data_IF_971256841200
#
_entry.id   IF_971256841200
#
_cell.length_a   1.000
_cell.length_b   1.000
_cell.length_c   1.000
_cell.angle_alpha   90.00
_cell.angle_beta   90.00
_cell.angle_gamma   90.00
#
_symmetry.space_group_name_H-M   'P 1'
#
loop_
_entity.id
_entity.type
_entity.pdbx_description
1 polymer ?
#
# COMPACT_ATOMS: atom_id res chain seq x y z
N UNK A 1 -37.77 -27.40 -31.52
CA UNK A 1 -38.18 -28.54 -30.34
C UNK A 1 -38.63 -27.82 -29.74
N UNK A 2 -40.11 -28.72 -29.10
CA UNK A 2 -40.93 -28.71 -27.85
C UNK A 2 -40.41 -28.10 -26.78
N UNK A 3 -38.66 -27.74 -26.12
CA UNK A 3 -38.15 -27.42 -24.96
C UNK A 3 -37.92 -26.03 -25.23
N UNK A 4 -37.70 -25.48 -26.76
CA UNK A 4 -37.62 -24.77 -27.37
C UNK A 4 -38.93 -23.63 -27.47
N UNK A 5 -40.13 -24.54 -27.45
CA UNK A 5 -41.69 -23.58 -27.45
C UNK A 5 -41.87 -23.27 -26.24
N UNK A 6 -41.81 -24.42 -25.25
CA UNK A 6 -41.91 -23.90 -24.05
C UNK A 6 -40.82 -22.65 -23.52
N UNK A 7 -39.81 -22.66 -23.44
CA UNK A 7 -38.80 -22.03 -23.54
C UNK A 7 -39.37 -20.55 -23.59
N UNK A 8 -39.47 -20.50 -25.01
CA UNK A 8 -40.44 -18.99 -25.74
C UNK A 8 -41.35 -18.70 -25.17
N UNK A 9 -42.43 -19.50 -24.67
CA UNK A 9 -43.61 -19.40 -24.23
C UNK A 9 -43.19 -18.48 -22.45
N UNK A 10 -42.44 -19.24 -21.58
CA UNK A 10 -42.23 -18.85 -20.71
C UNK A 10 -41.60 -17.75 -20.77
N UNK A 11 -40.60 -17.40 -21.25
CA UNK A 11 -39.80 -16.03 -21.26
C UNK A 11 -40.95 -15.03 -22.05
N UNK A 12 -41.84 -15.42 -23.05
CA UNK A 12 -43.01 -13.78 -23.07
C UNK A 12 -43.53 -14.23 -21.79
N UNK A 13 -44.18 -14.94 -20.80
CA UNK A 13 -45.16 -15.06 -19.87
C UNK A 13 -44.35 -13.93 -19.27
N UNK A 14 -43.31 -14.36 -18.55
CA UNK A 14 -42.13 -13.72 -17.62
C UNK A 14 -42.56 -12.12 -17.75
N UNK A 15 -41.89 -11.74 -19.05
CA UNK A 15 -41.85 -10.71 -19.88
C UNK A 15 -43.02 -10.04 -19.46
N UNK A 16 -44.23 -10.43 -19.91
CA UNK A 16 -45.41 -9.75 -19.88
C UNK A 16 -46.06 -9.42 -18.26
N UNK A 17 -45.95 -10.54 -17.58
CA UNK A 17 -45.87 -10.07 -16.00
C UNK A 17 -45.43 -9.00 -15.64
N UNK A 18 -43.87 -8.58 -16.09
CA UNK A 18 -42.94 -7.98 -15.14
C UNK A 18 -43.41 -6.23 -16.13
N UNK A 19 -43.61 -6.05 -17.39
CA UNK A 19 -44.31 -5.17 -18.33
C UNK A 19 -45.71 -4.93 -17.72
N UNK A 20 -46.51 -5.79 -17.42
CA UNK A 20 -48.07 -5.08 -17.33
C UNK A 20 -47.68 -5.09 -15.59
N UNK A 21 -47.52 -5.57 -14.78
CA UNK A 21 -47.85 -5.36 -12.79
C UNK A 21 -46.66 -5.10 -12.31
N UNK A 22 -45.24 -4.63 -12.99
CA UNK A 22 -44.63 -4.26 -12.24
C UNK A 22 -43.70 -5.37 -11.14
N UNK A 23 -44.74 -7.00 -11.08
CA UNK A 23 -44.06 -7.78 -9.75
C UNK A 23 -42.83 -8.71 -10.94
N UNK A 24 -42.40 -9.14 -10.12
CA UNK A 24 -41.33 -9.70 -10.53
C UNK A 24 -41.52 -11.38 -10.06
N UNK A 25 -40.46 -12.31 -10.90
CA UNK A 25 -40.87 -13.75 -10.40
C UNK A 25 -41.21 -14.17 -8.69
N UNK A 26 -40.50 -13.72 -8.10
CA UNK A 26 -40.01 -13.83 -6.56
C UNK A 26 -40.78 -13.21 -6.07
N UNK A 27 -41.79 -12.25 -6.28
CA UNK A 27 -42.90 -11.03 -5.76
C UNK A 27 -42.24 -9.92 -5.49
N UNK A 28 -40.97 -9.43 -5.90
CA UNK A 28 -40.64 -8.42 -5.44
C UNK A 28 -40.87 -7.49 -6.70
N UNK A 29 -40.96 -5.74 -6.53
CA UNK A 29 -41.28 -4.55 -7.43
C UNK A 29 -40.04 -4.36 -7.90
N UNK A 30 -39.64 -3.72 -9.04
CA UNK A 30 -38.62 -3.27 -9.71
C UNK A 30 -37.48 -2.41 -9.18
N UNK A 31 -37.55 -1.90 -8.03
CA UNK A 31 -36.68 -1.33 -7.49
C UNK A 31 -36.42 -2.32 -5.93
N UNK A 32 -37.26 -3.30 -5.77
CA UNK A 32 -36.93 -4.03 -4.83
C UNK A 32 -35.74 -4.55 -4.42
N UNK A 33 -34.50 -4.69 -3.51
CA UNK A 33 -33.18 -5.55 -3.65
C UNK A 33 -33.65 -6.65 -2.60
N UNK A 34 -32.95 -7.65 -2.41
CA UNK A 34 -32.99 -9.00 -1.72
C UNK A 34 -32.34 -8.47 -0.22
N UNK A 35 -32.75 -9.10 0.30
CA UNK A 35 -32.14 -8.95 1.75
C UNK A 35 -30.52 -9.24 1.66
N UNK A 36 -29.79 -8.61 2.84
CA UNK A 36 -28.72 -8.57 2.58
C UNK A 36 -28.22 -9.12 4.40
N UNK A 37 -27.40 -10.15 4.36
CA UNK A 37 -26.36 -10.07 5.70
C UNK A 37 -25.10 -9.95 5.41
N UNK A 38 -24.36 -9.48 6.71
CA UNK A 38 -22.88 -9.51 6.16
C UNK A 38 -22.57 -9.67 7.79
N UNK A 39 -21.34 -10.83 7.93
CA UNK A 39 -20.77 -11.25 9.01
C UNK A 39 -19.30 -11.02 8.63
N UNK A 40 -19.10 -9.88 9.32
CA UNK A 40 -17.44 -9.40 9.10
C UNK A 40 -16.46 -11.03 10.19
N UNK A 41 -15.56 -10.53 10.16
CA UNK A 41 -14.10 -11.07 10.64
C UNK A 41 -15.00 -12.33 10.99
N UNK A 42 -15.16 -13.11 10.12
CA UNK A 42 -15.95 -14.54 9.98
C UNK A 42 -14.30 -16.17 10.40
N UNK A 43 -13.49 -15.46 9.77
CA UNK A 43 -12.24 -16.25 9.75
C UNK A 43 -11.36 -16.10 10.81
N UNK A 44 -10.86 -16.55 11.81
CA UNK A 44 -10.24 -16.18 13.05
C UNK A 44 -8.96 -15.73 12.60
N UNK A 45 -7.90 -16.40 11.91
CA UNK A 45 -7.00 -15.97 11.34
C UNK A 45 -6.61 -15.38 9.75
N UNK A 46 -7.29 -14.92 9.22
CA UNK A 46 -7.21 -14.47 7.97
C UNK A 46 -7.17 -12.83 8.51
N UNK A 47 -5.81 -11.80 7.83
CA UNK A 47 -6.06 -10.17 7.80
C UNK A 47 -7.42 -9.86 8.04
N UNK A 48 -8.04 -10.00 7.07
CA UNK A 48 -10.06 -9.82 7.18
C UNK A 48 -10.95 -10.45 6.39
N UNK A 49 -11.86 -10.99 6.89
CA UNK A 49 -12.41 -12.15 6.11
C UNK A 49 -13.98 -11.11 6.18
N UNK A 50 -14.97 -11.23 5.37
CA UNK A 50 -16.29 -11.24 5.32
C UNK A 50 -17.15 -12.21 4.96
N UNK A 51 -18.17 -12.56 5.43
CA UNK A 51 -19.18 -13.50 3.86
C UNK A 51 -20.15 -12.24 4.45
N UNK A 52 -20.27 -12.12 2.50
CA UNK A 52 -21.51 -10.94 2.47
C UNK A 52 -22.60 -12.10 1.63
N UNK A 53 -23.59 -11.96 1.86
CA UNK A 53 -25.02 -12.72 1.53
C UNK A 53 -25.81 -11.56 1.00
N UNK A 54 -26.59 -11.88 -0.24
CA UNK A 54 -27.69 -10.97 -0.28
C UNK A 54 -28.80 -11.83 -1.59
N UNK A 55 -29.75 -12.54 -0.37
CA UNK A 55 -30.82 -13.58 -1.04
C UNK A 55 -30.16 -15.03 -0.85
N UNK A 56 -29.79 -14.93 -2.40
CA UNK A 56 -29.35 -16.64 -3.02
C UNK A 56 -27.85 -16.23 -3.66
N UNK A 57 -27.25 -15.45 -3.09
CA UNK A 57 -25.78 -14.60 -3.57
C UNK A 57 -25.14 -14.62 -2.25
N UNK A 58 -24.48 -15.84 -2.40
CA UNK A 58 -23.03 -15.52 -0.96
C UNK A 58 -21.86 -15.44 -1.38
N UNK A 59 -20.62 -14.87 -0.78
CA UNK A 59 -19.74 -14.54 -1.46
C UNK A 59 -18.62 -14.66 0.35
N UNK A 60 -17.27 -15.56 0.24
CA UNK A 60 -16.72 -15.35 1.24
C UNK A 60 -15.59 -14.68 0.95
N UNK A 61 -15.01 -13.46 1.11
CA UNK A 61 -14.19 -12.61 0.90
C UNK A 61 -13.00 -12.42 1.34
N UNK A 62 -12.00 -13.14 1.43
CA UNK A 62 -10.87 -12.89 2.47
C UNK A 62 -9.66 -11.93 1.85
N UNK A 63 -9.09 -10.64 2.64
CA UNK A 63 -8.09 -9.80 2.03
C UNK A 63 -6.95 -10.44 3.28
N UNK A 64 -5.58 -10.73 2.29
CA UNK A 64 -4.30 -10.74 2.84
C UNK A 64 -3.51 -9.89 2.48
N UNK A 65 -2.77 -9.51 3.44
CA UNK A 65 -2.09 -8.05 3.43
C UNK A 65 -0.23 -8.56 3.54
N UNK A 66 0.30 -8.87 2.29
CA UNK A 66 1.49 -8.69 2.41
C UNK A 66 2.81 -7.80 2.41
N UNK A 67 3.90 -7.98 2.26
CA UNK A 67 4.92 -7.31 2.08
C UNK A 67 5.31 -6.98 0.96
N UNK A 68 5.91 -5.86 0.38
CA UNK A 68 6.53 -5.82 -1.47
C UNK A 68 7.07 -6.93 -1.83
N UNK A 69 8.35 -8.11 -1.00
CA UNK A 69 7.92 -9.50 -1.91
C UNK A 69 6.94 -10.35 -2.42
N UNK A 70 5.39 -9.85 -1.93
CA UNK A 70 4.77 -10.52 -2.44
C UNK A 70 3.77 -9.66 -3.27
N UNK A 71 4.39 -8.98 -4.06
CA UNK A 71 3.94 -8.47 -5.41
C UNK A 71 3.93 -9.68 -6.39
N UNK A 72 2.64 -9.37 -7.01
CA UNK A 72 2.21 -10.59 -8.10
C UNK A 72 3.32 -9.86 -9.52
N UNK A 73 4.48 -11.06 -9.76
CA UNK A 73 4.96 -10.38 -11.22
C UNK A 73 4.24 -10.82 -12.49
N UNK A 74 3.91 -10.12 -13.20
CA UNK A 74 3.15 -10.11 -14.50
C UNK A 74 3.68 -9.80 -15.45
N UNK A 75 4.17 -11.25 -16.09
CA UNK A 75 4.79 -11.14 -17.26
C UNK A 75 3.98 -11.70 -18.66
N UNK A 76 4.05 -10.42 -19.59
CA UNK A 76 3.07 -9.93 -20.20
C UNK A 76 3.95 -9.77 -21.71
N UNK A 77 3.29 -9.93 -22.83
CA UNK A 77 3.75 -9.29 -24.11
C UNK A 77 4.29 -8.00 -24.19
N UNK A 78 3.83 -7.41 -23.50
CA UNK A 78 4.02 -5.55 -23.72
C UNK A 78 5.55 -5.77 -22.54
N UNK A 79 5.55 -5.67 -21.39
CA UNK A 79 6.54 -5.69 -20.43
C UNK A 79 5.99 -6.23 -18.97
N UNK A 80 7.21 -6.62 -18.68
CA UNK A 80 6.99 -6.97 -17.31
C UNK A 80 6.74 -5.98 -16.46
N UNK A 81 5.82 -6.62 -15.17
CA UNK A 81 5.50 -5.21 -14.47
C UNK A 81 5.32 -6.30 -12.87
N UNK A 82 5.17 -5.14 -12.07
CA UNK A 82 5.38 -6.21 -10.40
C UNK A 82 3.42 -5.34 -10.11
N UNK A 83 2.90 -6.14 -9.29
CA UNK A 83 1.55 -5.63 -8.77
C UNK A 83 1.08 -6.17 -7.83
N UNK A 84 0.89 -4.64 -7.08
CA UNK A 84 0.94 -4.65 -5.75
C UNK A 84 -0.72 -4.97 -4.92
N UNK A 85 -1.32 -4.92 -5.80
CA UNK A 85 -2.92 -5.04 -5.61
C UNK A 85 -3.59 -5.75 -6.88
N UNK A 86 -4.58 -6.96 -5.91
CA UNK A 86 -4.87 -8.04 -7.20
C UNK A 86 -6.00 -8.53 -6.27
N UNK A 87 -6.58 -9.21 -7.16
CA UNK A 87 -8.29 -9.81 -6.57
C UNK A 87 -8.20 -11.37 -7.37
N UNK A 88 -8.55 -12.13 -7.10
CA UNK A 88 -8.51 -13.61 -7.23
C UNK A 88 -10.58 -13.54 -6.81
N UNK A 89 -11.30 -13.99 -8.18
CA UNK A 89 -12.79 -14.13 -8.12
C UNK A 89 -12.66 -15.98 -7.97
N UNK A 90 -13.56 -16.75 -7.57
CA UNK A 90 -13.55 -18.16 -7.70
C UNK A 90 -14.89 -18.29 -7.66
N UNK A 91 -15.22 -19.14 -8.78
CA UNK A 91 -16.44 -19.63 -9.70
C UNK A 91 -16.82 -20.71 -9.47
N UNK A 92 -16.87 -21.99 -8.23
CA UNK A 92 -16.76 -23.31 -8.29
C UNK A 92 -18.01 -23.49 -8.79
N UNK A 93 -18.31 -24.93 -9.44
CA UNK A 93 -19.90 -25.67 -9.71
C UNK A 93 -20.86 -25.45 -9.24
N UNK A 94 -20.37 -25.84 -7.80
CA UNK A 94 -21.16 -26.13 -6.43
C UNK A 94 -22.04 -25.10 -6.51
N UNK A 95 -21.69 -23.85 -6.21
CA UNK A 95 -22.48 -22.30 -6.59
C UNK A 95 -23.74 -22.26 -7.00
N UNK A 96 -23.78 -23.08 -7.81
CA UNK A 96 -25.22 -23.41 -8.92
C UNK A 96 -25.48 -24.42 -8.97
N UNK A 97 -25.40 -25.24 -8.01
CA UNK A 97 -25.83 -26.25 -7.96
C UNK A 97 -25.27 -27.37 -9.02
N UNK A 98 -24.23 -27.36 -9.59
CA UNK A 98 -23.88 -28.19 -11.20
C UNK A 98 -22.38 -28.98 -10.10
N UNK A 99 -22.46 -29.62 -11.29
CA UNK A 99 -21.08 -30.53 -11.26
C UNK A 99 -19.86 -30.71 -12.49
N UNK A 100 -18.75 -29.92 -11.71
CA UNK A 100 -17.69 -29.42 -13.04
C UNK A 100 -16.34 -29.74 -12.75
N UNK A 101 -15.44 -29.51 -13.63
CA UNK A 101 -14.33 -29.49 -13.43
C UNK A 101 -13.92 -28.14 -12.08
N UNK A 102 -12.90 -28.34 -11.86
CA UNK A 102 -12.34 -28.12 -10.74
C UNK A 102 -11.14 -27.51 -11.42
N UNK A 103 -10.16 -26.42 -11.25
CA UNK A 103 -8.62 -26.27 -10.89
C UNK A 103 -8.14 -25.37 -12.23
N UNK A 104 -9.17 -25.33 -13.16
CA UNK A 104 -8.61 -24.23 -14.19
C UNK A 104 -9.80 -22.59 -14.14
N UNK A 105 -9.16 -21.88 -14.23
CA UNK A 105 -9.86 -20.39 -14.21
C UNK A 105 -10.56 -20.13 -15.24
N UNK A 106 -11.75 -20.26 -15.62
CA UNK A 106 -12.18 -19.46 -16.77
C UNK A 106 -12.21 -18.22 -16.93
N UNK A 107 -12.85 -17.85 -17.82
CA UNK A 107 -12.93 -16.48 -18.84
C UNK A 107 -13.96 -15.66 -17.73
N UNK A 108 -15.04 -16.50 -16.99
CA UNK A 108 -16.12 -15.28 -16.10
C UNK A 108 -15.11 -15.54 -14.96
N UNK A 109 -14.13 -16.47 -14.38
CA UNK A 109 -14.07 -15.47 -13.11
C UNK A 109 -12.88 -14.90 -13.61
N UNK A 110 -12.02 -14.93 -15.03
CA UNK A 110 -11.20 -13.76 -15.05
C UNK A 110 -11.52 -12.28 -14.98
N UNK A 111 -13.10 -12.16 -16.05
CA UNK A 111 -13.81 -11.07 -16.12
C UNK A 111 -14.57 -10.15 -14.58
N UNK A 112 -14.97 -11.57 -14.25
CA UNK A 112 -15.59 -10.49 -12.35
C UNK A 112 -14.39 -10.15 -11.66
N UNK A 113 -13.61 -11.29 -11.87
CA UNK A 113 -12.09 -10.80 -10.60
C UNK A 113 -12.06 -9.83 -10.84
N UNK A 114 -11.95 -9.21 -12.69
CA UNK A 114 -11.05 -7.79 -13.16
C UNK A 114 -12.30 -6.84 -12.69
N UNK A 115 -13.71 -6.65 -12.81
CA UNK A 115 -14.65 -5.80 -13.01
C UNK A 115 -14.42 -5.49 -10.99
N UNK A 116 -14.61 -6.37 -10.50
CA UNK A 116 -14.48 -6.53 -9.01
C UNK A 116 -13.23 -5.73 -8.61
N UNK A 117 -12.03 -6.53 -8.93
CA UNK A 117 -10.56 -5.24 -8.52
C UNK A 117 -10.82 -3.75 -9.31
N UNK A 118 -10.91 -3.73 -10.58
CA UNK A 118 -11.40 -2.07 -10.93
C UNK A 118 -12.17 -0.57 -9.90
N UNK A 119 -13.25 -1.90 -9.17
CA UNK A 119 -14.21 -1.00 -9.00
C UNK A 119 -13.62 -1.15 -7.36
N UNK A 120 -12.82 -1.17 -6.94
CA UNK A 120 -12.40 -1.63 -5.60
C UNK A 120 -10.57 -0.15 -5.55
N UNK A 121 -10.06 -0.39 -6.55
CA UNK A 121 -8.95 0.16 -6.90
C UNK A 121 -8.80 1.96 -6.85
N UNK A 122 -9.73 2.91 -7.21
CA UNK A 122 -10.23 4.06 -6.93
C UNK A 122 -9.76 4.44 -5.55
N UNK A 123 -10.15 3.73 -4.44
CA UNK A 123 -10.48 4.18 -3.18
C UNK A 123 -9.53 3.46 -2.36
N UNK A 124 -8.30 2.58 -2.84
CA UNK A 124 -7.65 1.95 -1.94
C UNK A 124 -6.85 2.96 -1.70
N UNK A 125 -5.63 3.34 -0.57
CA UNK A 125 -4.85 4.13 0.48
C UNK A 125 -3.56 3.90 -0.88
N UNK A 126 -2.72 4.86 -0.78
CA UNK A 126 -1.66 5.56 -1.28
C UNK A 126 -1.04 4.53 -1.03
N UNK A 127 0.16 4.05 -1.42
CA UNK A 127 1.05 3.30 -1.22
C UNK A 127 2.05 3.83 -0.05
N UNK A 128 2.36 4.88 0.35
CA UNK A 128 3.11 5.54 0.93
C UNK A 128 2.52 5.85 2.00
N UNK A 129 0.99 5.53 2.32
CA UNK A 129 0.30 5.91 3.91
C UNK A 129 0.23 4.43 4.28
N UNK A 130 -0.28 3.41 3.21
CA UNK A 130 -0.51 1.92 3.01
C UNK A 130 0.52 1.20 2.33
N UNK A 131 1.37 0.58 2.90
CA UNK A 131 3.00 -0.01 1.89
C UNK A 131 2.50 -1.29 1.98
N UNK A 132 1.09 -1.91 1.88
CA UNK A 132 1.51 -3.51 2.16
C UNK A 132 0.45 -3.59 0.43
N UNK A 133 1.24 -4.84 -0.01
CA UNK A 133 0.69 -6.03 -1.10
C UNK A 133 -0.63 -6.53 -0.53
N UNK A 134 -1.70 -6.08 -1.48
CA UNK A 134 -2.76 -6.39 -0.98
C UNK A 134 -3.82 -7.65 -2.01
N UNK A 135 -3.87 -8.86 -1.60
CA UNK A 135 -4.87 -9.85 -1.97
C UNK A 135 -6.02 -9.62 -1.98
N UNK A 136 -6.74 -10.10 -2.56
CA UNK A 136 -7.95 -10.18 -1.94
C UNK A 136 -8.51 -11.47 -2.79
N UNK A 137 -9.21 -12.40 -2.32
CA UNK A 137 -10.05 -14.05 -2.48
C UNK A 137 -11.54 -13.80 -2.67
N UNK A 138 -12.21 -14.17 -3.17
CA UNK A 138 -13.75 -14.06 -3.38
C UNK A 138 -13.80 -15.40 -3.87
N UNK A 139 -14.46 -16.02 -2.95
CA UNK A 139 -15.27 -17.34 -2.49
C UNK A 139 -16.60 -17.14 -2.96
N UNK A 140 -17.50 -18.10 -3.92
CA UNK A 140 -18.56 -17.90 -4.32
C UNK A 140 -18.98 -18.79 -3.62
N UNK A 141 -19.68 -18.62 -2.89
CA UNK A 141 -20.39 -20.08 -2.01
C UNK A 141 -21.99 -20.63 -2.77
N UNK A 142 -22.51 -19.36 -3.14
CA UNK A 142 -23.77 -19.74 -3.64
C UNK A 142 -24.46 -17.93 -4.70
N UNK A 143 -24.67 -18.74 -5.85
CA UNK A 143 -24.97 -17.72 -6.66
C UNK A 143 -26.68 -17.92 -7.36
N UNK A 144 -27.36 -16.92 -7.26
CA UNK A 144 -28.53 -16.78 -7.76
C UNK A 144 -28.25 -14.90 -8.29
N UNK A 145 -27.74 -14.80 -9.32
CA UNK A 145 -27.45 -12.94 -9.93
C UNK A 145 -26.33 -12.15 -9.20
N UNK A 146 -25.53 -11.91 -10.06
CA UNK A 146 -24.62 -10.68 -9.88
C UNK A 146 -23.51 -11.17 -8.51
N UNK A 147 -23.02 -12.06 -8.27
CA UNK A 147 -21.86 -12.54 -8.13
C UNK A 147 -20.42 -11.51 -7.77
N UNK A 148 -20.68 -11.06 -9.14
CA UNK A 148 -19.57 -10.17 -9.04
C UNK A 148 -19.82 -8.98 -8.27
N UNK A 149 -21.05 -8.31 -8.04
CA UNK A 149 -20.97 -7.02 -6.94
C UNK A 149 -21.11 -7.66 -5.78
N UNK A 150 -21.49 -8.92 -5.25
CA UNK A 150 -21.36 -9.50 -4.13
C UNK A 150 -20.07 -9.57 -3.75
N UNK A 151 -18.98 -9.52 -4.36
CA UNK A 151 -17.70 -9.38 -4.75
C UNK A 151 -16.92 -8.47 -4.02
N UNK A 152 -17.55 -7.50 -5.18
CA UNK A 152 -17.43 -5.53 -4.58
C UNK A 152 -17.67 -5.12 -3.28
N UNK A 153 -18.92 -5.80 -2.48
CA UNK A 153 -19.03 -5.62 -1.71
C UNK A 153 -18.00 -6.03 -0.49
N UNK A 154 -18.06 -7.46 -0.80
CA UNK A 154 -17.79 -8.11 0.29
C UNK A 154 -15.81 -7.72 0.15
N UNK A 155 -15.62 -7.18 -0.89
CA UNK A 155 -14.02 -7.02 -1.02
C UNK A 155 -13.42 -5.52 -0.57
N UNK A 156 -14.70 -4.78 -0.38
CA UNK A 156 -14.14 -3.24 0.25
C UNK A 156 -14.36 -3.64 1.90
N UNK A 157 -15.45 -4.13 2.73
CA UNK A 157 -15.61 -5.12 3.46
C UNK A 157 -14.37 -5.80 4.08
N UNK A 158 -14.11 -7.12 3.58
CA UNK A 158 -12.90 -7.55 4.23
C UNK A 158 -11.43 -6.70 4.03
N UNK A 159 -11.61 -5.65 3.27
CA UNK A 159 -10.68 -4.65 3.24
C UNK A 159 -10.32 -3.90 4.76
N UNK A 160 -11.69 -3.48 5.02
CA UNK A 160 -11.71 -2.58 5.93
C UNK A 160 -11.90 -3.51 7.50
N UNK A 161 -11.92 -4.75 7.23
CA UNK A 161 -11.98 -5.27 8.08
C UNK A 161 -10.53 -6.23 8.60
N UNK A 162 -9.54 -6.28 7.28
CA UNK A 162 -8.08 -6.14 7.44
C UNK A 162 -7.69 -5.14 8.18
N UNK A 163 -8.12 -3.99 8.47
CA UNK A 163 -7.37 -2.58 8.43
C UNK A 163 -7.29 -1.54 7.21
N UNK A 164 -7.51 -1.68 6.74
CA UNK A 164 -6.98 -0.97 5.07
C UNK A 164 -7.80 0.70 5.44
N UNK A 165 -7.40 1.23 5.52
CA UNK A 165 -7.81 2.75 5.43
C UNK A 165 -8.61 3.35 4.46
N UNK A 166 -9.37 2.45 3.60
CA UNK A 166 -10.08 2.93 2.57
C UNK A 166 -10.68 4.13 2.11
N UNK A 167 -10.56 4.87 1.12
CA UNK A 167 -11.02 6.42 0.76
C UNK A 167 -12.70 6.25 0.95
N UNK A 168 -13.00 5.61 1.19
CA UNK A 168 -14.89 5.44 0.57
C UNK A 168 -15.15 3.87 0.28
N UNK A 169 -15.99 3.06 1.62
CA UNK A 169 -16.54 1.87 0.97
C UNK A 169 -17.30 1.99 -0.81
N UNK A 170 -16.50 0.91 -1.05
CA UNK A 170 -17.48 0.27 -2.40
C UNK A 170 -18.56 -0.51 -2.25
N UNK A 171 -20.71 -0.24 -3.29
CA UNK A 171 -20.86 -1.23 -3.47
C UNK A 171 -21.02 -1.42 -4.71
N UNK A 172 -21.42 -2.43 -4.98
CA UNK A 172 -21.87 -3.39 -6.41
C UNK A 172 -23.48 -3.69 -6.53
N UNK A 173 -24.01 -2.98 -7.49
CA UNK A 173 -25.49 -3.30 -7.61
C UNK A 173 -25.47 -3.78 -9.37
N UNK A 174 -26.14 -5.10 -9.49
CA UNK A 174 -27.08 -5.45 -10.90
C UNK A 174 -28.33 -5.23 -11.13
N UNK A 175 -28.39 -4.48 -12.74
CA UNK A 175 -29.54 -4.09 -12.97
C UNK A 175 -29.83 -4.50 -14.25
N UNK A 176 -30.85 -5.05 -14.51
CA UNK A 176 -31.49 -5.62 -15.85
C UNK A 176 -32.54 -4.35 -16.66
N UNK A 177 -33.22 -5.01 -17.45
CA UNK A 177 -34.17 -4.23 -18.06
C UNK A 177 -35.01 -5.43 -19.17
N UNK A 178 -36.09 -5.11 -19.21
CA UNK A 178 -36.77 -5.72 -19.93
C UNK A 178 -38.07 -4.59 -20.59
N UNK A 179 -37.75 -4.47 -22.19
CA UNK A 179 -38.59 -3.76 -22.59
C UNK A 179 -39.46 -4.72 -24.17
N UNK A 180 -40.75 -4.59 -24.60
CA UNK A 180 -40.59 -4.89 -25.91
C UNK A 180 -40.83 -3.86 -27.27
N UNK A 181 -40.46 -2.85 -26.76
CA UNK A 181 -40.18 -1.29 -27.72
C UNK A 181 -41.19 -0.25 -27.30
N UNK A 182 -42.08 -0.96 -26.99
CA UNK A 182 -43.06 0.43 -26.45
C UNK A 182 -43.54 0.55 -24.93
N UNK A 183 -43.20 -0.43 -23.89
CA UNK A 183 -43.30 -0.63 -22.32
C UNK A 183 -41.72 -0.95 -22.37
N UNK A 184 -40.96 -0.58 -20.99
CA UNK A 184 -40.02 -1.13 -20.68
C UNK A 184 -40.14 -0.92 -18.74
N UNK A 185 -39.38 -1.97 -18.26
CA UNK A 185 -38.82 -1.92 -16.96
C UNK A 185 -37.75 -2.06 -16.48
N UNK A 186 -36.78 -1.45 -15.74
CA UNK A 186 -35.82 -1.47 -15.12
C UNK A 186 -35.93 -1.84 -13.85
N UNK A 187 -34.77 -2.65 -13.17
CA UNK A 187 -35.09 -4.06 -12.29
C UNK A 187 -33.46 -3.61 -11.09
N UNK A 188 -34.00 -3.37 -10.20
CA UNK A 188 -32.72 -3.84 -9.68
C UNK A 188 -32.75 -5.19 -8.91
N UNK A 189 -31.06 -5.24 -8.56
CA UNK A 189 -30.38 -6.34 -8.19
C UNK A 189 -31.38 -7.86 -8.86
N UNK A 190 -30.99 -7.81 -10.06
CA UNK A 190 -31.64 -8.67 -11.10
C UNK A 190 -31.16 -10.37 -10.44
N UNK A 191 -32.05 -11.57 -10.62
CA UNK A 191 -32.02 -12.86 -10.41
C UNK A 191 -30.85 -13.58 -11.74
N UNK A 192 -30.23 -14.49 -11.53
CA UNK A 192 -29.72 -15.06 -12.75
C UNK A 192 -30.94 -15.35 -13.98
N UNK A 193 -32.47 -16.10 -13.43
CA UNK A 193 -33.36 -16.04 -14.59
C UNK A 193 -33.77 -14.76 -15.32
N UNK A 194 -33.42 -13.36 -14.22
CA UNK A 194 -33.76 -12.08 -15.24
C UNK A 194 -32.26 -11.88 -16.04
N UNK A 195 -31.67 -11.81 -15.81
CA UNK A 195 -30.35 -11.84 -16.48
C UNK A 195 -30.39 -12.56 -17.70
N UNK A 196 -30.99 -14.27 -17.51
CA UNK A 196 -30.99 -14.42 -18.94
C UNK A 196 -32.11 -14.45 -19.77
N UNK A 197 -33.26 -14.03 -19.36
CA UNK A 197 -34.56 -13.55 -20.53
C UNK A 197 -34.45 -11.94 -20.23
N UNK A 198 -33.86 -11.63 -19.76
CA UNK A 198 -33.62 -9.78 -20.09
C UNK A 198 -33.17 -9.20 -21.10
N UNK A 199 -33.17 -8.09 -21.37
CA UNK A 199 -32.55 -7.39 -22.35
C UNK A 199 -31.11 -6.67 -21.86
N UNK A 200 -30.87 -6.66 -20.92
CA UNK A 200 -29.82 -6.08 -20.12
C UNK A 200 -29.63 -6.70 -19.07
N UNK A 201 -27.98 -6.74 -18.63
CA UNK A 201 -27.09 -6.99 -17.29
C UNK A 201 -26.04 -5.66 -17.50
N UNK A 202 -26.50 -4.86 -16.37
CA UNK A 202 -25.47 -3.69 -16.46
C UNK A 202 -25.27 -3.63 -14.96
N UNK A 203 -24.05 -3.78 -14.76
CA UNK A 203 -23.48 -4.25 -13.38
C UNK A 203 -22.54 -2.41 -12.95
N UNK A 204 -23.16 -1.69 -11.81
CA UNK A 204 -22.56 -0.26 -11.69
C UNK A 204 -22.18 -0.81 -10.37
N UNK A 205 -20.70 -0.17 -10.04
CA UNK A 205 -20.26 -0.29 -8.66
C UNK A 205 -19.75 1.69 -8.06
N UNK A 206 -19.71 1.61 -6.82
CA UNK A 206 -19.52 3.20 -6.72
C UNK A 206 -19.28 2.98 -5.27
N UNK A 207 -19.63 4.39 -5.02
CA UNK A 207 -19.25 5.40 -3.10
C UNK A 207 -20.34 5.99 -3.50
N UNK A 208 -20.53 6.16 -2.30
CA UNK A 208 -21.80 7.79 -1.98
C UNK A 208 -21.53 8.62 -2.70
N UNK A 209 -20.32 9.14 -3.06
CA UNK A 209 -19.87 10.15 -3.94
C UNK A 209 -20.07 10.06 -5.78
N UNK A 210 -20.20 9.03 -5.90
CA UNK A 210 -19.60 8.09 -7.79
C UNK A 210 -19.38 6.98 -8.03
N UNK A 211 -19.37 6.85 -9.15
CA UNK A 211 -19.06 5.78 -9.73
C UNK A 211 -17.55 5.14 -9.55
N UNK A 212 -17.13 4.06 -9.40
CA UNK A 212 -16.05 3.57 -9.49
C UNK A 212 -15.83 2.68 -10.85
N UNK A 213 -16.52 1.99 -11.24
CA UNK A 213 -17.05 0.64 -12.30
C UNK A 213 -18.17 0.35 -13.08
N UNK A 214 -18.27 0.29 -14.30
CA UNK A 214 -19.48 -0.29 -14.93
C UNK A 214 -19.17 -1.22 -15.87
N UNK A 215 -20.07 -2.29 -16.26
CA UNK A 215 -19.89 -3.49 -17.15
C UNK A 215 -21.02 -3.48 -17.88
N UNK A 216 -21.74 -2.63 -18.74
CA UNK A 216 -22.87 -3.15 -19.57
C UNK A 216 -22.86 -4.16 -21.17
N UNK A 217 -24.08 -5.27 -20.78
CA UNK A 217 -23.89 -6.71 -21.65
C UNK A 217 -25.45 -6.08 -22.05
N UNK A 218 -25.73 -5.82 -23.50
CA UNK A 218 -26.83 -5.80 -23.73
C UNK A 218 -27.06 -6.69 -25.31
N UNK A 219 -28.64 -7.62 -24.87
CA UNK A 219 -28.84 -8.21 -25.96
C UNK A 219 -30.23 -7.95 -26.90
N UNK A 220 -29.97 -6.74 -26.82
CA UNK A 220 -31.06 -6.07 -28.16
C UNK A 220 -29.99 -5.10 -28.65
N UNK A 221 -30.34 -4.27 -29.67
CA UNK A 221 -29.40 -3.18 -30.78
C UNK A 221 -28.89 -2.28 -29.74
N UNK A 222 -30.27 -1.49 -28.79
CA UNK A 222 -29.44 -0.52 -27.96
C UNK A 222 -30.36 0.08 -27.41
N UNK A 223 -30.13 1.40 -26.49
CA UNK A 223 -31.00 1.24 -25.43
C UNK A 223 -31.32 2.87 -25.53
N UNK A 224 -32.26 3.65 -25.26
CA UNK A 224 -32.28 5.22 -25.76
C UNK A 224 -31.51 5.81 -24.46
N UNK A 225 -31.00 6.69 -24.35
CA UNK A 225 -30.67 7.46 -23.16
C UNK A 225 -31.69 7.94 -21.96
N UNK A 226 -32.52 8.12 -21.80
CA UNK A 226 -33.84 8.14 -21.30
C UNK A 226 -33.51 6.31 -19.91
N UNK A 227 -34.06 5.75 -20.82
CA UNK A 227 -33.95 4.31 -20.25
C UNK A 227 -32.34 4.23 -19.73
N UNK A 228 -31.04 4.90 -19.96
CA UNK A 228 -30.21 4.52 -19.45
C UNK A 228 -29.68 5.36 -18.46
N UNK A 229 -30.15 7.10 -18.60
CA UNK A 229 -30.96 7.93 -17.26
C UNK A 229 -31.68 7.07 -16.07
N UNK A 230 -32.73 6.37 -16.31
CA UNK A 230 -33.46 5.95 -15.24
C UNK A 230 -32.51 4.51 -14.69
N UNK A 231 -31.90 3.89 -15.32
CA UNK A 231 -31.53 2.88 -15.15
C UNK A 231 -30.02 3.31 -14.12
N UNK A 232 -29.17 4.43 -14.23
CA UNK A 232 -28.28 4.81 -13.31
C UNK A 232 -28.77 5.72 -12.46
N UNK A 233 -30.19 6.84 -12.24
CA UNK A 233 -30.72 6.82 -11.16
C UNK A 233 -31.16 5.61 -10.14
N UNK A 234 -31.57 4.96 -10.47
CA UNK A 234 -32.23 3.52 -9.97
C UNK A 234 -31.18 2.74 -8.88
N UNK A 235 -30.00 2.53 -10.06
CA UNK A 235 -28.93 1.99 -9.69
C UNK A 235 -27.77 2.49 -8.70
N UNK A 236 -28.00 4.49 -8.63
CA UNK A 236 -27.31 5.14 -7.34
C UNK A 236 -28.65 4.71 -6.02
N UNK A 237 -30.01 5.05 -6.04
CA UNK A 237 -30.38 4.52 -5.08
C UNK A 237 -30.06 3.37 -4.29
N UNK A 238 -30.46 2.22 -5.29
CA UNK A 238 -29.84 0.60 -4.70
C UNK A 238 -28.28 0.58 -4.31
N UNK A 239 -27.50 1.25 -4.70
CA UNK A 239 -26.46 1.07 -4.58
C UNK A 239 -26.25 2.19 -3.20
N UNK A 240 -26.68 3.36 -2.64
CA UNK A 240 -26.77 3.81 -1.49
C UNK A 240 -27.25 3.13 -0.49
N UNK A 241 -28.29 2.49 -0.62
CA UNK A 241 -29.15 1.39 -0.13
C UNK A 241 -28.02 0.12 0.62
N UNK A 242 -27.65 -0.80 -0.51
CA UNK A 242 -26.57 -1.14 0.29
C UNK A 242 -25.30 -0.64 0.68
N UNK A 243 -25.21 0.36 0.72
CA UNK A 243 -23.70 0.88 1.23
C UNK A 243 -24.59 1.55 2.79
N UNK A 244 -26.06 1.34 2.89
CA UNK A 244 -26.10 1.95 4.27
C UNK A 244 -26.07 0.47 5.23
N UNK A 245 -26.63 -0.45 4.40
CA UNK A 245 -26.12 -2.11 4.89
C UNK A 245 -24.82 -2.14 5.70
N UNK A 246 -23.97 -2.31 4.44
CA UNK A 246 -22.16 -2.24 4.89
C UNK A 246 -22.04 -1.65 5.94
N UNK A 247 -22.29 -0.03 6.21
CA UNK A 247 -21.62 0.72 7.22
C UNK A 247 -22.44 0.23 8.85
N UNK A 248 -23.52 0.12 8.30
CA UNK A 248 -24.49 -0.38 9.55
C UNK A 248 -23.75 -2.28 9.97
N UNK A 249 -22.69 -3.00 9.39
CA UNK A 249 -22.32 -3.84 9.68
C UNK A 249 -20.79 -3.71 9.97
N UNK A 250 -20.03 -3.02 9.18
CA UNK A 250 -18.78 -2.44 9.24
C UNK A 250 -18.77 -0.55 8.91
N UNK A 251 -19.08 0.07 10.22
CA UNK A 251 -18.81 1.64 10.08
C UNK A 251 -17.87 2.06 9.40
N UNK A 252 -16.35 1.62 10.45
CA UNK A 252 -14.87 2.12 10.14
C UNK A 252 -13.93 0.67 9.74
N UNK A 253 -13.05 0.96 9.63
CA UNK A 253 -12.01 -0.07 9.13
C UNK A 253 -11.58 -0.37 10.77
N UNK A 254 -11.41 -1.73 10.58
CA UNK A 254 -10.74 -2.25 12.32
C UNK A 254 -9.50 -1.60 12.11
N UNK A 255 -8.72 -2.25 13.32
CA UNK A 255 -6.99 -1.89 13.35
C UNK A 255 -6.86 -3.03 12.67
N UNK A 256 -5.11 -2.73 11.94
CA UNK A 256 -4.77 -3.82 11.18
C UNK A 256 -4.30 -5.28 12.12
N UNK A 257 -4.75 -6.02 11.28
CA UNK A 257 -4.52 -7.08 12.21
C UNK A 257 -3.35 -8.11 13.01
N UNK A 258 -3.66 -8.74 13.49
CA UNK A 258 -2.46 -9.03 14.74
C UNK A 258 -1.47 -9.96 13.72
N UNK A 259 -2.07 -10.60 12.85
CA UNK A 259 -1.47 -11.52 11.66
C UNK A 259 -0.72 -11.04 10.55
N UNK A 260 -1.21 -9.83 10.30
CA UNK A 260 -0.75 -8.98 9.45
C UNK A 260 0.90 -8.53 9.73
N UNK A 261 1.43 -8.83 8.39
CA UNK A 261 2.94 -8.31 9.01
C UNK A 261 2.95 -6.88 9.50
N UNK A 262 3.79 -6.23 10.54
CA UNK A 262 4.13 -4.63 10.79
C UNK A 262 5.15 -4.34 9.54
N UNK A 263 4.68 -3.61 9.06
CA UNK A 263 5.73 -2.77 8.09
C UNK A 263 5.81 -1.01 7.89
N UNK A 264 7.28 -0.65 8.38
CA UNK A 264 7.48 0.50 8.18
C UNK A 264 8.22 0.72 7.36
N UNK A 265 8.83 2.02 6.73
CA UNK A 265 8.72 2.76 5.58
C UNK A 265 10.00 3.77 6.31
N UNK A 266 11.09 4.58 5.79
CA UNK A 266 11.90 5.10 6.17
C UNK A 266 12.44 5.82 4.45
N UNK A 267 12.64 6.75 4.25
CA UNK A 267 13.44 7.55 3.17
C UNK A 267 14.84 8.27 3.48
N UNK A 268 15.83 7.51 2.84
CA UNK A 268 17.54 7.76 2.74
C UNK A 268 17.81 7.97 1.59
N UNK A 269 18.98 8.92 1.86
CA UNK A 269 19.63 9.51 0.55
C UNK A 269 20.12 8.24 -0.10
N UNK A 270 19.41 8.20 -1.72
CA UNK A 270 20.17 7.39 -2.32
C UNK A 270 21.57 7.18 -2.49
N UNK A 271 22.39 8.11 -2.10
CA UNK A 271 23.94 7.87 -1.99
C UNK A 271 24.06 6.80 -1.05
N UNK A 272 23.18 6.76 0.05
CA UNK A 272 23.32 5.27 1.33
C UNK A 272 23.29 4.53 0.85
N UNK A 273 22.30 3.91 -0.17
CA UNK A 273 21.74 2.87 -0.33
C UNK A 273 23.26 1.95 -0.67
N UNK A 274 24.10 2.06 -1.34
CA UNK A 274 25.16 1.13 -1.46
C UNK A 274 25.57 1.25 0.22
N UNK A 275 26.11 2.18 1.00
CA UNK A 275 26.17 1.19 2.32
C UNK A 275 25.65 0.82 3.16
N UNK A 276 24.13 1.04 3.13
CA UNK A 276 23.28 -0.05 3.46
C UNK A 276 22.81 -1.51 3.25
N UNK A 277 23.18 -1.61 2.02
CA UNK A 277 23.37 -3.06 1.10
C UNK A 277 24.73 -3.44 1.82
N UNK A 278 25.88 -2.73 1.68
CA UNK A 278 27.05 -2.79 1.86
C UNK A 278 27.61 -4.01 1.14
N UNK A 279 29.22 -4.40 0.74
CA UNK A 279 29.86 -5.60 0.47
C UNK A 279 29.42 -6.51 -0.08
N UNK A 280 28.71 -6.90 -1.47
CA UNK A 280 28.31 -8.16 -1.39
C UNK A 280 26.75 -8.26 -0.90
N UNK A 281 26.02 -7.62 -0.31
CA UNK A 281 24.69 -7.63 0.74
C UNK A 281 25.23 -7.44 1.92
N UNK A 282 26.23 -7.45 2.70
CA UNK A 282 26.72 -7.94 3.81
C UNK A 282 26.01 -7.56 5.17
N UNK A 283 26.00 -5.94 4.78
CA UNK A 283 25.04 -5.00 5.70
C UNK A 283 23.56 -5.61 5.72
N UNK A 284 22.97 -5.49 4.88
CA UNK A 284 21.30 -6.01 4.88
C UNK A 284 21.10 -7.25 5.74
N UNK A 285 21.99 -8.15 4.57
CA UNK A 285 21.98 -9.61 5.09
C UNK A 285 22.05 -9.49 6.78
N UNK A 286 22.55 -8.58 7.08
CA UNK A 286 23.12 -9.13 8.45
C UNK A 286 21.95 -7.99 9.84
N UNK A 287 21.34 -7.24 8.89
CA UNK A 287 19.94 -6.28 9.89
C UNK A 287 19.06 -7.90 9.31
N UNK A 288 18.70 -8.25 8.28
CA UNK A 288 17.87 -9.20 8.35
C UNK A 288 17.82 -10.87 8.89
N UNK A 289 19.20 -11.06 9.36
CA UNK A 289 19.48 -12.11 10.32
C UNK A 289 18.93 -11.67 11.76
N UNK A 290 19.78 -10.24 12.20
CA UNK A 290 19.88 -10.39 13.74
C UNK A 290 18.28 -9.76 14.02
N UNK A 291 17.69 -9.07 13.27
CA UNK A 291 15.99 -8.54 13.48
C UNK A 291 14.96 -9.66 12.89
N UNK A 292 15.47 -10.84 11.95
CA UNK A 292 14.35 -11.71 11.42
C UNK A 292 13.27 -10.67 10.74
N UNK A 293 13.53 -9.57 10.18
CA UNK A 293 12.53 -8.46 9.32
C UNK A 293 13.09 -9.02 7.85
N UNK A 294 12.17 -8.37 7.28
CA UNK A 294 12.51 -8.46 5.73
C UNK A 294 12.64 -6.95 5.52
N UNK A 295 13.91 -6.79 4.85
CA UNK A 295 14.29 -5.34 4.68
C UNK A 295 14.87 -4.75 2.92
N UNK A 296 13.93 -4.36 2.42
CA UNK A 296 13.49 -3.65 1.08
C UNK A 296 14.26 -2.91 0.51
N UNK A 297 14.50 -2.28 -0.32
CA UNK A 297 15.72 -0.92 -0.54
C UNK A 297 14.98 -0.51 -2.15
N UNK A 298 14.89 0.08 -2.17
CA UNK A 298 14.18 1.00 -3.75
C UNK A 298 15.17 1.94 -4.22
N UNK A 299 15.50 2.36 -5.66
CA UNK A 299 16.43 2.58 -6.15
C UNK A 299 16.46 4.68 -5.93
N UNK A 300 15.10 4.52 -5.13
CA UNK A 300 14.62 6.34 -5.40
C UNK A 300 15.24 6.62 -3.89
N UNK A 301 15.40 5.66 -2.49
CA UNK A 301 15.93 5.70 -1.88
C UNK A 301 14.92 4.95 -0.41
N UNK A 302 13.67 5.05 -0.92
CA UNK A 302 12.57 4.49 -0.02
C UNK A 302 13.31 2.71 0.88
N UNK A 303 13.56 2.42 2.10
CA UNK A 303 13.79 1.52 2.61
C UNK A 303 12.53 0.93 3.36
N UNK A 304 11.51 -0.23 3.30
CA UNK A 304 10.65 -1.03 3.52
C UNK A 304 11.25 -1.93 4.43
N UNK A 305 10.75 -2.20 5.74
CA UNK A 305 11.31 -3.02 6.74
C UNK A 305 9.58 -3.61 7.09
N UNK A 306 9.72 -5.00 7.11
CA UNK A 306 8.32 -5.70 7.33
C UNK A 306 8.67 -7.01 8.05
N UNK A 307 7.90 -7.33 9.29
CA UNK A 307 8.28 -8.49 10.22
C UNK A 307 6.89 -8.27 11.25
N UNK A 308 7.18 -9.69 11.62
CA UNK A 308 5.41 -10.49 12.49
C UNK A 308 5.88 -9.58 13.85
N UNK A 309 6.71 -8.70 14.23
CA UNK A 309 6.97 -8.38 15.25
C UNK A 309 7.63 -6.62 15.38
N UNK A 310 6.35 -5.86 16.12
CA UNK A 310 7.03 -4.52 15.86
C UNK A 310 8.09 -3.92 16.64
N UNK A 311 8.53 -4.54 17.44
CA UNK A 311 9.80 -4.46 18.56
C UNK A 311 11.17 -4.69 17.51
N UNK A 312 10.91 -5.99 16.84
CA UNK A 312 11.95 -6.09 15.53
C UNK A 312 12.01 -4.93 14.59
N UNK A 313 10.86 -5.12 14.21
CA UNK A 313 10.67 -3.70 13.37
C UNK A 313 11.62 -2.55 13.60
N UNK A 314 11.19 -2.05 14.67
CA UNK A 314 11.79 -1.27 15.19
C UNK A 314 13.24 -1.16 15.13
N UNK A 315 13.73 -2.41 15.80
CA UNK A 315 15.19 -2.57 16.01
C UNK A 315 15.83 -2.16 14.39
N UNK A 316 15.46 -3.03 13.49
CA UNK A 316 15.68 -2.98 12.37
C UNK A 316 15.79 -1.59 11.51
N UNK A 317 15.12 -0.79 12.12
CA UNK A 317 14.45 0.90 11.78
C UNK A 317 15.78 1.48 12.40
N UNK A 318 16.23 1.29 13.46
CA UNK A 318 17.33 1.77 14.18
C UNK A 318 18.51 1.28 13.71
N UNK A 319 19.13 0.33 13.09
CA UNK A 319 20.30 -0.09 12.49
C UNK A 319 20.00 0.44 11.18
N UNK A 320 19.07 0.34 10.21
CA UNK A 320 19.22 1.19 9.60
C UNK A 320 19.14 2.81 9.50
N UNK A 321 18.90 3.72 10.24
CA UNK A 321 19.30 4.83 10.18
C UNK A 321 20.50 4.64 10.82
N UNK A 322 21.29 4.38 12.12
CA UNK A 322 22.50 3.96 12.31
C UNK A 322 23.38 3.87 11.08
N UNK A 323 23.17 3.33 10.00
CA UNK A 323 23.82 3.03 8.74
C UNK A 323 23.25 4.27 7.85
N UNK A 324 23.00 4.47 7.75
CA UNK A 324 22.80 5.98 6.36
C UNK A 324 22.50 7.41 7.24
N UNK A 325 22.49 7.56 8.51
CA UNK A 325 22.70 8.57 9.20
C UNK A 325 23.92 9.90 8.69
N UNK A 326 23.33 10.96 8.53
CA UNK A 326 24.08 11.97 7.68
C UNK A 326 24.16 12.84 8.95
N UNK A 327 25.55 13.59 9.38
CA UNK A 327 25.32 14.33 10.47
C UNK A 327 25.44 15.76 10.04
N UNK A 328 24.46 16.93 10.26
CA UNK A 328 24.59 18.16 9.99
C UNK A 328 25.91 18.86 10.45
N UNK A 329 26.02 19.74 9.98
CA UNK A 329 26.59 21.01 10.38
C UNK A 329 25.77 21.43 11.52
N UNK A 330 26.25 22.17 12.76
CA UNK A 330 25.00 22.39 13.68
C UNK A 330 24.55 21.42 15.11
N UNK A 331 24.75 19.93 14.47
CA UNK A 331 24.09 19.10 15.53
C UNK A 331 25.07 19.31 16.72
N UNK A 332 24.73 18.15 17.72
CA UNK A 332 25.09 18.07 18.61
C UNK A 332 25.19 16.26 18.93
N UNK A 333 26.52 16.09 19.66
CA UNK A 333 26.60 14.92 19.73
C UNK A 333 27.12 13.99 21.19
N UNK A 334 26.64 13.05 22.08
CA UNK A 334 27.12 12.70 23.13
C UNK A 334 28.08 11.52 22.61
N UNK A 335 29.23 12.01 22.53
CA UNK A 335 30.70 11.09 22.11
C UNK A 335 31.51 10.62 22.89
N UNK A 336 32.37 9.96 22.57
CA UNK A 336 33.35 8.78 23.59
C UNK A 336 34.34 9.27 22.83
N UNK A 337 35.49 9.51 23.53
CA UNK A 337 37.28 9.95 23.35
C UNK A 337 37.77 8.31 22.93
N UNK A 338 38.20 8.20 21.74
CA UNK A 338 38.60 7.11 20.93
C UNK A 338 40.28 6.82 21.42
N UNK A 339 40.91 8.07 21.02
CA UNK A 339 42.04 8.16 21.05
C UNK A 339 42.70 9.86 20.60
N UNK A 340 44.04 10.14 21.72
CA UNK A 340 44.22 11.78 21.77
C UNK A 340 45.58 11.87 20.80
N UNK A 341 45.60 12.78 20.16
CA UNK A 341 46.92 13.10 19.08
C UNK A 341 47.47 14.42 19.70
N UNK A 342 48.65 15.16 19.19
CA UNK A 342 49.22 15.93 19.51
C UNK A 342 48.46 17.31 18.76
N UNK A 343 47.67 17.38 18.17
CA UNK A 343 46.88 18.27 17.56
C UNK A 343 44.81 18.45 18.03
N UNK A 344 44.89 17.18 18.54
CA UNK A 344 43.24 17.07 19.03
C UNK A 344 42.98 15.50 19.47
N UNK A 345 42.00 15.60 19.89
CA UNK A 345 40.88 14.09 20.14
C UNK A 345 40.01 13.69 18.93
N UNK A 346 40.48 12.23 18.71
CA UNK A 346 39.26 11.63 17.98
C UNK A 346 38.43 10.93 18.92
N UNK A 347 36.91 11.61 18.53
CA UNK A 347 35.91 10.85 19.62
C UNK A 347 34.91 10.55 18.43
N UNK A 348 34.35 9.33 19.04
CA UNK A 348 32.98 8.10 18.39
C UNK A 348 31.95 9.03 18.55
N UNK A 349 31.64 9.91 17.88
CA UNK A 349 29.69 10.22 17.90
C UNK A 349 28.84 9.47 17.56
N UNK A 350 28.95 8.59 16.53
CA UNK A 350 28.02 6.97 16.36
C UNK A 350 28.73 5.75 16.60
N UNK A 351 28.27 4.71 16.51
CA UNK A 351 28.74 3.71 16.36
C UNK A 351 29.83 3.43 15.23
N UNK A 352 30.90 2.99 16.01
CA UNK A 352 32.53 2.95 14.40
C UNK A 352 32.65 4.47 13.79
N UNK A 353 32.10 4.98 14.18
CA UNK A 353 32.26 6.36 13.33
C UNK A 353 33.09 7.54 13.98
N UNK A 354 33.95 8.10 13.61
CA UNK A 354 34.62 8.86 14.40
C UNK A 354 34.97 10.22 13.75
N UNK A 355 34.76 11.66 14.40
CA UNK A 355 35.68 12.83 13.79
C UNK A 355 36.27 13.08 14.47
N UNK A 356 36.92 14.54 14.70
CA UNK A 356 38.07 15.00 15.05
C UNK A 356 37.36 16.34 15.62
N UNK A 357 38.29 16.36 17.28
CA UNK A 357 37.75 17.75 18.00
C UNK A 357 39.65 18.50 17.74
N UNK A 358 39.62 19.42 17.31
CA UNK A 358 41.38 19.93 17.12
C UNK A 358 41.20 20.91 18.78
N UNK A 359 42.64 20.37 19.13
CA UNK A 359 43.10 21.43 20.49
C UNK A 359 42.44 22.67 20.28
N UNK A 360 42.17 23.69 19.55
CA UNK A 360 41.41 24.69 19.89
C UNK A 360 40.31 24.98 19.46
N UNK A 361 39.33 23.48 19.30
CA UNK A 361 38.38 23.31 20.06
C UNK A 361 37.56 22.66 21.08
N UNK A 362 38.65 22.70 22.20
CA UNK A 362 38.10 21.93 23.49
C UNK A 362 37.83 23.03 24.13
N UNK A 363 38.70 23.92 24.07
CA UNK A 363 38.27 24.49 25.59
C UNK A 363 38.07 26.73 25.06
N UNK A 364 38.43 27.13 25.37
CA UNK A 364 37.82 29.04 24.92
C UNK A 364 39.05 29.41 25.65
N UNK A 365 40.17 28.82 26.47
CA UNK A 365 41.76 29.23 26.98
C UNK A 365 42.33 28.23 25.70
N UNK A 366 43.86 28.73 25.79
CA UNK A 366 44.52 28.38 25.21
C UNK A 366 45.27 26.77 25.76
N UNK A 367 44.68 25.36 25.00
CA UNK A 367 45.13 23.96 25.86
C UNK A 367 46.74 23.86 25.44
N UNK A 368 47.66 23.14 26.14
CA UNK A 368 49.36 23.52 25.72
C UNK A 368 48.88 21.86 25.23
N UNK A 369 48.26 20.81 26.01
CA UNK A 369 48.37 19.50 25.46
C UNK A 369 46.71 19.03 25.61
N UNK A 370 46.43 17.95 24.82
CA UNK A 370 45.13 17.65 24.52
C UNK A 370 44.90 16.77 25.65
N UNK A 371 45.65 15.79 26.23
CA UNK A 371 45.56 15.14 27.49
C UNK A 371 45.32 16.21 29.11
N UNK A 372 45.87 17.62 28.92
CA UNK A 372 45.62 18.26 30.29
C UNK A 372 43.67 18.40 30.10
N UNK A 373 42.73 18.39 29.32
CA UNK A 373 41.41 18.71 29.14
C UNK A 373 40.49 16.79 29.13
N UNK A 374 41.21 15.85 28.30
CA UNK A 374 40.54 14.90 27.69
C UNK A 374 41.23 13.54 27.89
N UNK A 375 40.62 12.62 28.46
CA UNK A 375 41.28 11.01 28.51
C UNK A 375 40.48 10.20 27.24
N UNK A 376 41.29 9.45 27.17
CA UNK A 376 40.38 8.36 26.74
C UNK A 376 39.32 7.32 26.92
N UNK A 377 38.48 7.47 26.32
CA UNK A 377 36.74 6.91 27.44
C UNK A 377 36.36 7.64 28.05
N UNK A 378 36.45 9.38 27.85
CA UNK A 378 35.34 10.23 28.53
C UNK A 378 34.69 10.50 27.57
N UNK A 379 33.47 10.69 27.93
CA UNK A 379 32.15 10.61 27.72
C UNK A 379 32.19 12.71 27.27
N UNK A 380 32.17 13.17 26.23
CA UNK A 380 32.41 14.34 26.02
C UNK A 380 30.95 14.74 25.14
N UNK A 381 30.59 16.21 25.43
CA UNK A 381 29.66 16.36 24.23
C UNK A 381 30.01 17.26 23.08
N UNK A 382 30.11 17.19 22.13
CA UNK A 382 30.61 18.10 20.74
C UNK A 382 29.50 18.13 19.63
N UNK A 383 29.34 19.46 18.97
CA UNK A 383 28.89 20.00 18.26
C UNK A 383 29.92 20.26 16.85
N UNK A 384 29.15 19.58 16.21
CA UNK A 384 29.76 19.47 14.36
C UNK A 384 29.71 20.70 14.06
N UNK A 385 31.29 21.58 13.93
CA UNK A 385 31.07 22.69 13.09
C UNK A 385 31.48 22.53 11.48
N UNK A 386 31.88 21.86 11.17
CA UNK A 386 32.78 21.65 9.83
C UNK A 386 32.46 20.18 9.47
N UNK A 387 32.48 19.95 8.20
CA UNK A 387 32.31 19.00 7.06
C UNK A 387 33.60 19.39 5.94
N UNK A 388 34.63 18.98 6.00
CA UNK A 388 35.57 19.37 4.78
C UNK A 388 35.02 18.25 3.83
N UNK A 389 35.84 18.64 2.40
CA UNK A 389 35.50 18.25 1.25
C UNK A 389 36.16 16.72 0.79
N UNK A 390 36.74 16.48 2.00
CA UNK A 390 36.98 14.43 2.29
C UNK A 390 36.02 13.88 3.05
N UNK A 391 34.94 14.55 3.71
CA UNK A 391 33.62 13.81 4.15
C UNK A 391 33.83 13.29 6.13
N UNK A 392 35.08 14.40 5.73
CA UNK A 392 36.30 13.95 7.53
C UNK A 392 35.46 15.70 8.50
N UNK A 393 34.64 14.49 9.55
CA UNK A 393 33.94 15.64 10.64
C UNK A 393 34.91 16.35 11.97
N UNK A 394 34.64 17.67 11.64
CA UNK A 394 35.52 18.24 12.45
C UNK A 394 34.74 18.91 13.65
N UNK A 395 34.48 18.24 14.87
CA UNK A 395 33.75 18.98 16.41
C UNK A 395 34.10 19.92 16.95
N UNK A 396 33.23 20.99 17.63
CA UNK A 396 34.05 21.44 18.55
C UNK A 396 33.30 21.03 19.87
N UNK A 397 33.74 21.17 21.27
CA UNK A 397 33.63 20.99 22.47
C UNK A 397 33.14 22.69 22.78
N UNK A 398 33.81 23.25 23.00
CA UNK A 398 33.76 24.94 23.23
C UNK A 398 32.96 25.50 23.05
N UNK A 399 32.39 24.95 21.58
CA UNK A 399 30.93 25.69 20.94
C UNK A 399 29.59 25.58 22.08
N UNK A 400 30.35 24.51 22.96
CA UNK A 400 29.02 24.14 23.80
C UNK A 400 29.61 24.68 25.12
N UNK A 401 30.23 25.12 25.40
CA UNK A 401 30.80 25.95 27.16
C UNK A 401 30.37 27.44 26.95
N UNK A 402 30.04 27.77 28.11
CA UNK A 402 29.64 29.20 28.47
C UNK A 402 31.08 30.07 27.82
N UNK A 403 30.76 30.75 27.25
CA UNK A 403 31.86 31.80 26.59
C UNK A 403 32.09 32.99 27.68
N UNK A 404 33.67 32.86 28.20
CA UNK A 404 33.95 33.51 29.52
C UNK A 404 33.52 35.34 28.67
N UNK A 405 33.27 35.97 30.13
CA UNK A 405 33.13 37.32 29.91
C UNK A 405 34.69 37.69 29.25
N UNK A 406 34.62 38.65 28.19
CA UNK A 406 35.44 39.36 28.26
C UNK A 406 36.09 38.68 26.82
N UNK A 407 36.13 37.46 26.52
CA UNK A 407 36.78 36.92 25.54
C UNK A 407 36.62 37.54 23.95
N UNK A 408 37.95 38.12 23.51
CA UNK A 408 38.20 39.11 21.78
C UNK A 408 38.61 37.48 20.85
N UNK A 409 38.14 37.55 20.31
CA UNK A 409 38.19 36.26 19.31
C UNK A 409 39.81 36.89 18.78
N UNK A 410 40.79 36.25 18.63
CA UNK A 410 42.38 36.42 17.79
C UNK A 410 41.72 36.24 16.21
N UNK A 411 41.87 36.84 15.56
CA UNK A 411 41.61 36.61 14.54
C UNK A 411 42.69 35.85 13.55
N UNK A 412 43.20 34.66 13.02
CA UNK A 412 44.09 33.84 12.94
C UNK A 412 44.48 35.23 11.43
N UNK A 413 45.38 35.66 11.27
CA UNK A 413 45.91 36.61 10.53
C UNK A 413 46.63 35.22 9.33
N UNK A 414 46.49 35.63 7.99
CA UNK A 414 46.77 35.66 6.62
C UNK A 414 48.24 34.55 6.99
N UNK A 415 48.48 33.31 6.67
CA UNK A 415 49.56 32.76 6.69
C UNK A 415 50.65 32.98 5.47
N UNK A 416 51.79 34.02 5.49
CA UNK A 416 52.20 34.05 4.77
C UNK A 416 53.29 32.69 4.59
N UNK A 417 53.20 32.44 3.07
CA UNK A 417 53.54 31.73 2.53
C UNK A 417 55.06 31.98 1.97
N UNK A 418 56.05 31.89 3.17
CA UNK A 418 57.96 31.99 3.71
C UNK A 418 58.41 30.81 1.70
N UNK A 419 58.65 31.91 0.96
CA UNK A 419 59.40 31.34 -0.13
C UNK A 419 60.46 30.73 -0.40
N UNK A 420 61.20 30.08 -1.10
CA UNK A 420 62.46 29.56 -1.74
C UNK A 420 62.89 28.40 -1.70
N UNK A 421 62.76 27.68 -2.86
CA UNK A 421 63.64 26.53 -3.45
C UNK A 421 63.27 26.54 -4.80
N UNK A 422 64.38 26.96 -6.03
CA UNK A 422 64.35 26.99 -7.40
C UNK A 422 64.81 25.24 -7.49
N UNK A 423 64.46 24.98 -8.49
CA UNK A 423 64.65 23.48 -9.38
C UNK A 423 64.74 23.62 -10.84
N UNK A 424 65.59 23.63 -11.50
CA UNK A 424 65.48 24.15 -12.88
C UNK A 424 64.85 22.52 -13.63
N UNK A 425 64.30 22.73 -15.07
CA UNK A 425 63.31 22.11 -15.72
C UNK A 425 64.51 20.90 -16.27
N UNK A 426 64.18 19.83 -15.80
CA UNK A 426 64.94 18.98 -16.42
C UNK A 426 64.01 18.35 -17.75
N UNK A 427 65.34 18.19 -18.86
CA UNK A 427 64.57 17.98 -20.49
C UNK A 427 64.70 16.99 -20.72
N UNK A 428 62.78 16.54 -21.77
CA UNK A 428 62.29 16.23 -22.09
C UNK A 428 63.81 14.62 -23.12
N UNK A 429 63.78 13.50 -22.90
CA UNK A 429 64.42 12.37 -23.80
C UNK A 429 63.11 11.83 -24.01
N UNK A 430 62.83 11.55 -25.56
CA UNK A 430 62.40 10.88 -26.64
C UNK A 430 62.95 9.10 -26.27
N UNK A 431 62.04 8.63 -25.99
CA UNK A 431 62.44 6.87 -27.16
C UNK A 431 60.41 6.44 -26.85
#
# INVERSE_FOLDING_TARGET
>A
SINSLINDKFKNAFREQVLSTGVRSDGRSTTDIREISIDPDILNRTHGSVLFTRGETQALVVTTLGSKSDEAIIDSMDEDYKKSYYLHYNFPPYCVGETGRIGFTSRREIGHGNLAQRAIKPVLPDYDDFPYTIRIVSEIMESNGSSSMASVCGGSLSLMSAGAPLKSPVAGIAMGLITDGSRHAVLSDILGMEDHLGDMDFKIAGTSDGITAIQLDLKIEGISFEIMEEALNQAKDGRLHILDKMNEALPEPNEISKYAPRIMSININPEKIGALIGPGGKNIKKIIEDTECEVNVDDDGLVTIAGENKEKCNEAMELVKAITFEPEVGMEFDSKVTRLMSFGAFVEFAPGREGLVHISELEWHRVEKVEDVLNPGDKVKVKLIKIDDQGRLDFSRKALLEKPEGYVEQKKGPRNGGGRGGRKPFKKRRF
#
